data_IF_310969535316
#
_entry.id   IF_310969535316
#
_cell.length_a   1.000
_cell.length_b   1.000
_cell.length_c   1.000
_cell.angle_alpha   90.00
_cell.angle_beta   90.00
_cell.angle_gamma   90.00
#
_symmetry.space_group_name_H-M   'P 1'
#
loop_
_entity.id
_entity.type
_entity.pdbx_description
1 polymer ?
#
# COMPACT_ATOMS: atom_id res chain seq x y z
N UNK A 1 32.19 -11.37 -27.83
CA UNK A 1 30.48 -11.78 -27.28
C UNK A 1 30.23 -11.33 -26.68
N UNK A 2 29.73 -9.94 -26.12
CA UNK A 2 29.34 -9.69 -24.82
C UNK A 2 28.03 -10.22 -24.51
N UNK A 3 27.96 -11.26 -23.31
CA UNK A 3 26.85 -12.03 -22.68
C UNK A 3 25.94 -11.11 -22.55
N UNK A 4 25.00 -11.17 -22.80
CA UNK A 4 23.53 -10.82 -23.06
C UNK A 4 23.53 -10.78 -21.75
N UNK A 5 23.23 -10.10 -20.53
CA UNK A 5 23.16 -10.64 -19.10
C UNK A 5 21.49 -10.31 -18.73
N UNK A 6 21.05 -11.32 -18.89
CA UNK A 6 19.40 -11.43 -18.88
C UNK A 6 19.13 -10.62 -17.72
N UNK A 7 17.66 -9.90 -17.65
CA UNK A 7 17.30 -9.32 -16.47
C UNK A 7 16.68 -10.40 -15.41
N UNK A 8 17.41 -10.71 -14.07
CA UNK A 8 16.90 -10.98 -13.24
C UNK A 8 15.08 -11.62 -13.11
N UNK A 9 14.87 -12.31 -12.67
CA UNK A 9 13.39 -12.73 -12.73
C UNK A 9 12.68 -12.04 -11.63
N UNK A 10 13.08 -11.43 -11.31
CA UNK A 10 12.36 -10.41 -9.86
C UNK A 10 12.23 -9.20 -10.41
N UNK A 11 12.88 -8.65 -11.30
CA UNK A 11 12.70 -7.22 -12.37
C UNK A 11 11.88 -7.31 -13.09
N UNK A 12 11.23 -8.70 -13.33
CA UNK A 12 10.38 -8.72 -14.85
C UNK A 12 9.17 -8.59 -14.70
N UNK A 13 8.29 -7.76 -15.49
CA UNK A 13 7.72 -7.64 -15.64
C UNK A 13 6.64 -8.96 -15.01
N UNK A 14 5.06 -9.18 -14.22
CA UNK A 14 4.27 -10.00 -14.03
C UNK A 14 2.68 -9.39 -14.00
N UNK A 15 1.85 -9.70 -14.49
CA UNK A 15 0.54 -9.98 -14.39
C UNK A 15 0.02 -10.50 -13.51
N UNK A 16 -0.83 -9.49 -12.69
CA UNK A 16 -1.78 -10.06 -11.30
C UNK A 16 -3.08 -9.48 -11.43
N UNK A 17 -3.76 -10.76 -11.67
CA UNK A 17 -5.24 -10.77 -11.86
C UNK A 17 -5.56 -9.57 -13.68
N UNK A 18 -5.87 -7.86 -13.67
CA UNK A 18 -6.17 -7.45 -14.44
C UNK A 18 -5.01 -6.38 -14.83
N UNK A 19 -3.85 -6.32 -13.61
CA UNK A 19 -2.87 -5.79 -13.53
C UNK A 19 -1.72 -6.37 -13.77
N UNK A 20 -1.08 -5.20 -14.32
CA UNK A 20 0.43 -5.72 -14.84
C UNK A 20 1.38 -5.05 -14.29
N UNK A 21 2.09 -5.19 -13.15
CA UNK A 21 3.76 -5.16 -12.35
C UNK A 21 4.63 -4.85 -13.26
N UNK A 22 5.41 -3.74 -12.76
CA UNK A 22 7.07 -3.67 -13.24
C UNK A 22 7.99 -4.95 -12.95
N UNK A 23 7.87 -5.33 -12.00
CA UNK A 23 8.75 -5.97 -11.09
C UNK A 23 7.77 -6.70 -10.42
N UNK A 24 8.67 -7.90 -9.48
CA UNK A 24 7.86 -8.37 -8.99
C UNK A 24 8.33 -8.41 -6.87
N UNK A 25 8.82 -7.20 -6.95
CA UNK A 25 9.03 -6.90 -5.35
C UNK A 25 7.88 -6.46 -4.65
N UNK A 26 7.32 -6.67 -4.15
CA UNK A 26 5.86 -6.43 -3.13
C UNK A 26 6.02 -5.52 -1.93
N UNK A 27 5.48 -4.45 -1.16
CA UNK A 27 5.48 -4.26 -0.18
C UNK A 27 4.19 -4.94 0.85
N UNK A 28 4.98 -5.99 1.55
CA UNK A 28 4.30 -7.28 1.66
C UNK A 28 3.45 -6.37 3.31
N UNK A 29 1.86 -6.63 4.13
CA UNK A 29 0.99 -6.12 4.53
C UNK A 29 1.94 -6.19 6.01
N UNK A 30 2.21 -5.28 6.66
CA UNK A 30 3.13 -5.05 7.80
C UNK A 30 2.01 -4.18 8.59
N UNK A 31 1.27 -4.63 9.78
CA UNK A 31 1.02 -3.38 10.75
C UNK A 31 2.14 -2.65 12.01
N UNK A 32 1.68 -1.45 11.52
CA UNK A 32 2.28 -0.89 12.09
C UNK A 32 2.18 0.22 13.56
N UNK A 33 1.12 -0.35 14.11
CA UNK A 33 0.61 0.81 14.82
C UNK A 33 0.86 2.39 15.36
N UNK A 34 0.36 2.97 13.67
CA UNK A 34 0.29 4.27 13.67
C UNK A 34 -0.69 4.91 13.56
N UNK A 35 -1.91 4.73 13.45
CA UNK A 35 -3.15 4.86 13.61
C UNK A 35 -3.52 5.97 14.70
N UNK A 36 -4.31 6.77 14.96
CA UNK A 36 -4.82 7.61 15.93
C UNK A 36 -5.86 6.95 17.06
N UNK A 37 -5.81 6.83 17.80
CA UNK A 37 -6.84 5.87 18.88
C UNK A 37 -7.96 5.99 18.17
N UNK A 38 -8.56 6.45 17.40
CA UNK A 38 -9.85 6.49 16.73
C UNK A 38 -9.77 5.44 15.35
N UNK A 39 -8.71 4.38 15.29
CA UNK A 39 -8.11 3.91 14.25
C UNK A 39 -8.54 4.79 12.87
N UNK A 40 -8.40 6.22 12.84
CA UNK A 40 -8.41 6.86 11.46
C UNK A 40 -6.42 7.14 11.50
N UNK A 41 -6.05 6.68 10.14
CA UNK A 41 -4.86 6.66 8.97
C UNK A 41 -4.60 8.33 8.94
N UNK A 42 -3.18 8.35 10.18
CA UNK A 42 -1.95 9.59 9.87
C UNK A 42 -1.44 10.11 9.09
N UNK A 43 -0.99 11.08 9.03
CA UNK A 43 0.23 11.47 8.21
C UNK A 43 1.26 10.88 8.04
N UNK A 44 1.46 10.40 8.98
CA UNK A 44 2.68 9.30 9.01
C UNK A 44 2.36 7.81 7.92
N UNK A 45 0.78 7.40 7.93
CA UNK A 45 0.81 6.40 7.13
C UNK A 45 1.13 6.97 5.43
N UNK A 46 0.47 8.05 5.49
CA UNK A 46 0.27 8.71 3.74
C UNK A 46 1.73 8.66 3.57
N UNK A 47 2.98 9.43 4.42
CA UNK A 47 4.19 9.32 4.29
C UNK A 47 5.20 7.82 3.73
N UNK A 48 4.82 7.21 4.77
CA UNK A 48 5.27 5.62 4.95
C UNK A 48 4.70 5.04 3.21
N UNK A 49 3.80 4.89 2.68
CA UNK A 49 3.07 4.42 1.40
C UNK A 49 3.50 4.60 0.60
N UNK A 50 3.50 6.52 0.40
CA UNK A 50 4.16 7.17 -0.66
C UNK A 50 5.77 6.80 -0.58
N UNK A 51 6.39 7.18 0.11
CA UNK A 51 7.92 6.61 0.35
C UNK A 51 8.36 5.22 -0.21
N UNK A 52 7.73 4.19 -0.30
CA UNK A 52 7.43 2.74 -0.51
C UNK A 52 7.19 2.74 -2.19
N UNK A 53 6.01 3.33 -2.55
CA UNK A 53 5.35 3.53 -4.08
C UNK A 53 5.98 4.44 -4.93
N UNK A 54 7.53 5.02 -4.40
CA UNK A 54 8.12 6.00 -5.11
C UNK A 54 8.48 5.10 -6.68
N UNK A 55 8.85 4.16 -6.58
CA UNK A 55 9.30 3.21 -7.81
C UNK A 55 7.91 2.83 -8.38
N UNK A 56 7.99 3.08 -9.89
CA UNK A 56 6.53 2.39 -10.20
C UNK A 56 6.13 1.26 -10.79
N UNK A 57 4.66 0.56 -11.01
CA UNK A 57 4.65 -0.45 -11.07
C UNK A 57 4.79 -1.38 -10.17
N UNK A 58 5.29 -0.51 -8.69
CA UNK A 58 4.98 -1.53 -7.12
C UNK A 58 3.71 -2.01 -7.05
N UNK A 59 3.57 -3.22 -6.37
CA UNK A 59 2.32 -3.38 -5.89
C UNK A 59 3.03 -3.27 -4.20
N UNK A 60 1.85 -2.14 -3.48
CA UNK A 60 1.90 -2.22 -2.01
C UNK A 60 0.58 -2.98 -1.30
N UNK A 61 0.96 -3.75 -0.58
CA UNK A 61 -0.45 -4.55 0.14
C UNK A 61 -0.59 -3.42 1.80
N UNK A 62 -1.52 -3.40 1.74
CA UNK A 62 -1.71 -2.30 3.07
C UNK A 62 -1.59 -3.45 4.61
N UNK A 63 -1.50 -2.29 5.64
CA UNK A 63 -1.78 -3.26 6.66
C UNK A 63 -2.35 -3.37 7.06
N UNK A 64 -3.22 -4.41 7.95
CA UNK A 64 -4.34 -4.92 8.87
C UNK A 64 -4.98 -3.83 8.95
N UNK A 65 -6.64 -3.45 8.42
CA UNK A 65 -7.50 -2.84 8.60
C UNK A 65 -8.86 -3.03 9.35
N UNK A 66 -9.27 -2.51 10.04
CA UNK A 66 -10.38 -3.18 10.71
C UNK A 66 -11.63 -3.01 9.81
N UNK A 67 -12.81 -3.80 9.66
CA UNK A 67 -13.68 -3.66 9.20
C UNK A 67 -15.12 -3.22 10.02
N UNK A 68 -15.24 -3.19 10.91
CA UNK A 68 -16.06 -2.70 12.01
C UNK A 68 -15.20 -2.69 13.68
N UNK A 69 -16.09 -1.63 14.03
CA UNK A 69 -15.66 -1.33 15.88
C UNK A 69 -15.16 -2.65 16.33
N UNK A 70 -16.46 -3.98 16.16
CA UNK A 70 -16.18 -5.02 16.76
C UNK A 70 -15.11 -6.29 16.64
N UNK A 71 -14.78 -5.96 14.92
CA UNK A 71 -13.25 -6.92 14.69
C UNK A 71 -12.25 -6.04 15.09
N UNK A 72 -11.96 -5.40 15.70
CA UNK A 72 -11.16 -4.55 16.64
C UNK A 72 -10.66 -5.51 17.80
N UNK A 73 -9.67 -4.73 18.28
CA UNK A 73 -8.59 -5.34 19.35
C UNK A 73 -7.54 -5.13 19.89
N UNK A 74 -6.77 -4.58 18.41
CA UNK A 74 -5.46 -3.56 18.82
C UNK A 74 -5.78 -2.10 18.98
N UNK A 75 -5.31 -1.32 19.49
CA UNK A 75 -4.81 -0.27 19.74
C UNK A 75 -4.14 0.60 18.39
N UNK A 76 -4.54 1.51 17.83
CA UNK A 76 -3.22 2.37 16.91
C UNK A 76 -3.69 1.70 15.17
N UNK A 77 -4.36 0.84 15.39
CA UNK A 77 -4.50 0.06 13.79
C UNK A 77 -5.81 0.27 13.11
N UNK A 78 -5.46 0.93 11.92
CA UNK A 78 -6.30 1.70 10.98
C UNK A 78 -8.01 0.64 10.90
N UNK A 79 -8.83 1.71 10.37
CA UNK A 79 -9.72 1.05 10.12
C UNK A 79 -10.61 1.59 9.00
N UNK A 80 -11.49 0.76 8.40
CA UNK A 80 -12.11 1.73 7.41
C UNK A 80 -13.77 1.49 7.50
N UNK A 81 -14.17 1.85 8.34
CA UNK A 81 -16.02 1.45 8.66
C UNK A 81 -16.76 2.87 8.92
N UNK A 82 -15.85 4.06 9.06
CA UNK A 82 -16.29 5.75 9.56
C UNK A 82 -15.77 6.37 8.47
N UNK A 83 -16.82 7.07 8.26
CA UNK A 83 -16.17 8.64 7.33
C UNK A 83 -14.86 8.71 6.86
N UNK A 84 -14.48 9.12 8.31
CA UNK A 84 -13.36 9.70 8.89
C UNK A 84 -11.94 9.02 8.43
N UNK A 85 -12.15 7.88 8.94
CA UNK A 85 -11.70 6.85 8.33
C UNK A 85 -11.14 6.69 6.43
N UNK A 86 -12.10 6.70 6.07
CA UNK A 86 -12.76 6.14 4.84
C UNK A 86 -11.82 7.79 3.86
N UNK A 87 -11.98 8.96 4.43
CA UNK A 87 -10.91 9.94 3.83
C UNK A 87 -10.22 10.35 3.93
N UNK A 88 -9.52 9.69 5.13
CA UNK A 88 -8.13 9.30 5.67
C UNK A 88 -7.43 8.92 4.85
N UNK A 89 -7.65 7.47 4.19
CA UNK A 89 -7.67 6.55 3.20
C UNK A 89 -7.28 6.90 1.87
N UNK A 90 -8.34 7.82 1.38
CA UNK A 90 -8.33 8.86 0.30
C UNK A 90 -7.00 9.55 0.18
N UNK A 91 -6.91 10.23 1.11
CA UNK A 91 -5.27 11.45 1.53
C UNK A 91 -3.88 10.15 1.22
N UNK A 92 -3.81 8.88 2.16
CA UNK A 92 -3.02 8.17 1.57
C UNK A 92 -2.78 7.23 0.30
N UNK A 93 -3.95 7.40 -0.17
CA UNK A 93 -3.63 6.96 -1.67
C UNK A 93 -3.55 7.95 -2.81
N UNK A 94 -4.01 9.29 -2.41
CA UNK A 94 -3.77 10.40 -2.96
C UNK A 94 -1.95 10.81 -3.44
N UNK A 95 -1.43 10.84 -2.01
CA UNK A 95 -0.23 11.09 -2.06
C UNK A 95 0.92 10.04 -2.47
N UNK A 96 0.44 9.03 -2.55
CA UNK A 96 0.99 7.75 -2.95
C UNK A 96 0.71 7.52 -4.82
N UNK A 97 -0.22 8.62 -5.26
CA UNK A 97 -0.36 8.73 -7.04
C UNK A 97 -0.03 9.52 -7.28
N UNK A 98 0.11 10.92 -7.10
CA UNK A 98 0.69 11.76 -7.43
C UNK A 98 1.59 12.25 -7.61
N UNK A 99 2.60 11.30 -8.12
CA UNK A 99 3.91 11.67 -8.91
C UNK A 99 3.71 11.26 -10.38
N UNK A 100 3.67 12.07 -11.42
CA UNK A 100 3.44 12.37 -12.69
C UNK A 100 3.93 11.16 -13.32
N UNK A 101 3.30 10.08 -13.98
CA UNK A 101 4.19 9.26 -14.80
C UNK A 101 4.03 7.75 -13.58
N UNK A 102 3.56 7.95 -12.28
CA UNK A 102 4.00 6.57 -11.18
C UNK A 102 2.59 6.06 -11.21
N UNK A 103 2.42 4.63 -11.78
CA UNK A 103 1.27 4.05 -11.31
C UNK A 103 1.95 2.97 -10.56
N UNK A 104 1.04 2.94 -9.32
CA UNK A 104 1.28 1.53 -8.12
C UNK A 104 -0.27 0.87 -8.15
N UNK A 105 -0.23 -0.24 -7.60
CA UNK A 105 -1.41 -0.65 -7.38
C UNK A 105 -1.28 -1.02 -5.51
N UNK A 106 -2.21 -0.60 -4.85
CA UNK A 106 -2.80 -0.58 -3.56
C UNK A 106 -3.68 -1.40 -3.39
N UNK A 107 -3.02 -2.97 -2.78
CA UNK A 107 -4.48 -3.75 -2.35
C UNK A 107 -4.51 -3.73 -0.72
N UNK A 108 -5.52 -3.38 -0.48
CA UNK A 108 -6.06 -3.54 0.79
C UNK A 108 -6.37 -4.45 1.66
N UNK A 109 -5.82 -4.79 3.18
CA UNK A 109 -5.61 -5.98 3.65
C UNK A 109 -6.90 -5.36 4.88
N UNK A 110 -8.41 -6.35 4.58
CA UNK A 110 -9.16 -6.01 5.77
C UNK A 110 -9.17 -7.23 6.73
N UNK A 111 -9.30 -7.01 8.05
CA UNK A 111 -9.48 -8.09 9.11
C UNK A 111 -11.16 -7.71 9.26
#
# INVERSE_FOLDING_TARGET
MASMQQTPALFRPIKVGRITLRHRVVLAPLTRFRAYASHVPGPQQASYYSQRGSVPGSLLITEATFISHDAGGYGHVPGIYTDAQIQAWKTVRVVSFVSPGLSYTCLMVCL
#
